data_IF_179900521597
#
_entry.id   IF_179900521597
#
_cell.length_a   1.000
_cell.length_b   1.000
_cell.length_c   1.000
_cell.angle_alpha   90.00
_cell.angle_beta   90.00
_cell.angle_gamma   90.00
#
_symmetry.space_group_name_H-M   'P 1'
#
loop_
_entity.id
_entity.type
_entity.pdbx_description
1 polymer ?
#
# COMPACT_ATOMS: atom_id res chain seq x y z
N UNK A 1 -6.28 1.24 24.01
CA UNK A 1 -6.59 1.78 23.09
C UNK A 1 -5.79 1.19 22.36
N UNK A 2 -6.57 0.43 21.09
CA UNK A 2 -5.91 -0.30 20.63
C UNK A 2 -5.31 0.02 19.25
N UNK A 3 -4.30 -0.60 19.29
CA UNK A 3 -3.48 0.37 17.79
C UNK A 3 -4.38 -0.21 16.81
N UNK A 4 -5.01 0.72 15.60
CA UNK A 4 -6.05 0.61 14.65
C UNK A 4 -5.27 0.19 13.09
N UNK A 5 -5.10 -1.12 12.94
CA UNK A 5 -4.99 -1.39 12.44
C UNK A 5 -5.94 -2.74 11.91
N UNK A 6 -7.39 -2.41 11.77
CA UNK A 6 -8.09 -3.14 11.47
C UNK A 6 -8.69 -4.66 10.78
N UNK A 7 -7.23 -4.73 9.82
CA UNK A 7 -7.40 -6.09 8.99
C UNK A 7 -5.85 -7.00 8.62
N UNK A 8 -5.04 -7.29 9.66
CA UNK A 8 -4.11 -7.80 9.61
C UNK A 8 -3.83 -9.40 9.27
N UNK A 9 -4.40 -9.97 8.06
CA UNK A 9 -4.62 -10.99 7.54
C UNK A 9 -2.81 -11.71 7.42
N UNK A 10 -2.21 -12.59 8.01
CA UNK A 10 -1.21 -12.81 6.81
C UNK A 10 0.05 -11.76 6.91
N UNK A 11 0.09 -11.10 8.22
CA UNK A 11 0.95 -9.85 7.62
C UNK A 11 0.99 -8.75 6.71
N UNK A 12 -0.47 -8.88 5.88
CA UNK A 12 -0.91 -8.03 5.07
C UNK A 12 -1.92 -7.01 6.04
N UNK A 13 -1.80 -5.54 6.20
CA UNK A 13 -2.48 -4.50 6.42
C UNK A 13 -2.68 -3.48 5.47
N UNK A 14 -4.07 -3.18 5.55
CA UNK A 14 -4.72 -2.20 4.60
C UNK A 14 -4.13 -0.94 5.04
N UNK A 15 -3.98 0.10 4.19
CA UNK A 15 -3.48 1.26 4.83
C UNK A 15 -4.38 2.17 4.83
N UNK A 16 -4.13 3.24 5.70
CA UNK A 16 -6.11 4.16 5.63
C UNK A 16 -5.47 5.47 5.85
N UNK A 17 -5.77 6.51 4.74
CA UNK A 17 -5.38 8.09 5.37
C UNK A 17 -5.66 8.83 6.48
N UNK A 18 -6.76 8.14 7.22
CA UNK A 18 -6.91 8.41 8.27
C UNK A 18 -6.21 8.23 9.48
N UNK A 19 -5.33 7.75 9.56
CA UNK A 19 -4.33 7.25 10.64
C UNK A 19 -3.79 8.65 11.36
N UNK A 20 -3.85 8.86 12.33
CA UNK A 20 -3.15 9.64 12.99
C UNK A 20 -2.09 9.72 14.67
N UNK A 21 -1.43 10.12 14.55
CA UNK A 21 -0.39 11.15 13.51
C UNK A 21 0.04 9.96 12.86
N UNK A 22 0.58 11.04 11.54
CA UNK A 22 1.08 10.52 10.15
C UNK A 22 2.14 10.00 10.20
N UNK A 23 2.32 8.72 10.10
CA UNK A 23 3.62 8.06 10.13
C UNK A 23 4.42 7.70 8.82
N UNK A 24 5.64 7.80 8.79
CA UNK A 24 6.71 7.89 7.51
C UNK A 24 5.94 6.77 6.02
N UNK A 25 5.58 5.15 6.80
CA UNK A 25 4.86 4.92 5.77
C UNK A 25 3.68 5.55 4.87
N UNK A 26 2.81 6.36 5.65
CA UNK A 26 1.68 7.16 5.01
C UNK A 26 2.19 7.89 3.87
N UNK A 27 3.35 8.76 4.32
CA UNK A 27 3.60 9.83 3.64
C UNK A 27 4.88 9.26 2.32
N UNK A 28 4.92 7.80 2.31
CA UNK A 28 5.80 7.28 1.53
C UNK A 28 4.73 6.93 0.30
N UNK A 29 3.66 6.48 0.72
CA UNK A 29 2.77 5.51 -0.11
C UNK A 29 1.94 6.67 -0.30
N UNK A 30 1.08 7.19 0.23
CA UNK A 30 0.32 8.39 -0.19
C UNK A 30 0.96 9.76 -0.86
N UNK A 31 1.67 10.18 0.30
CA UNK A 31 2.21 12.12 -0.58
C UNK A 31 3.37 11.55 -1.51
N UNK A 32 4.21 10.48 -1.59
CA UNK A 32 5.18 10.22 -2.17
C UNK A 32 4.82 9.66 -3.34
N UNK A 33 3.64 8.46 -3.28
CA UNK A 33 3.81 7.49 -4.50
C UNK A 33 2.00 7.61 -5.23
N UNK A 34 1.18 7.64 -4.50
CA UNK A 34 -0.35 7.34 -4.93
C UNK A 34 -0.84 9.18 -5.51
N UNK A 35 -0.13 9.88 -4.64
CA UNK A 35 -0.85 11.29 -4.92
C UNK A 35 -0.23 12.13 -5.73
N UNK A 36 1.41 11.39 -6.33
CA UNK A 36 1.80 11.72 -7.70
C UNK A 36 1.64 11.19 -8.82
N UNK A 37 1.95 11.59 -9.66
CA UNK A 37 1.44 11.41 -11.52
C UNK A 37 3.17 10.67 -11.46
N UNK A 38 3.22 9.39 -11.28
CA UNK A 38 4.49 8.63 -11.32
C UNK A 38 4.34 7.45 -12.57
N UNK A 39 5.86 7.18 -13.25
CA UNK A 39 5.38 6.14 -14.33
C UNK A 39 5.08 5.44 -13.48
N UNK A 40 5.77 4.24 -12.45
CA UNK A 40 5.14 3.15 -12.16
C UNK A 40 3.78 2.70 -11.69
N UNK A 41 3.05 3.81 -11.21
CA UNK A 41 1.39 4.15 -10.96
C UNK A 41 0.89 3.90 -11.94
N UNK A 42 1.17 4.57 -13.07
CA UNK A 42 0.71 4.31 -14.33
C UNK A 42 0.97 3.36 -15.62
N UNK A 43 2.53 2.62 -14.84
CA UNK A 43 2.14 0.92 -15.71
C UNK A 43 1.40 0.36 -14.83
N UNK A 44 1.07 -0.28 -13.39
CA UNK A 44 0.73 -0.74 -12.70
C UNK A 44 -0.96 -0.52 -13.50
N UNK A 45 -1.57 0.74 -13.33
CA UNK A 45 -2.82 0.99 -13.58
C UNK A 45 -2.84 0.25 -15.11
N UNK A 46 -2.10 0.45 -15.87
CA UNK A 46 -2.14 -0.53 -17.47
C UNK A 46 -1.52 -2.07 -17.46
N UNK A 47 -1.37 -2.51 -16.24
CA UNK A 47 -1.07 -3.94 -16.40
C UNK A 47 -2.56 -4.64 -16.01
N UNK A 48 -2.67 -4.01 -14.89
CA UNK A 48 -4.10 -4.38 -13.98
C UNK A 48 -5.53 -3.83 -14.61
N UNK A 49 -5.53 -2.80 -15.95
CA UNK A 49 -6.68 -2.52 -16.41
C UNK A 49 -7.60 -2.04 -15.14
N UNK A 50 -6.89 -1.10 -13.92
CA UNK A 50 -7.67 -0.38 -12.76
C UNK A 50 -7.32 1.04 -13.04
N UNK A 51 -8.54 1.80 -12.48
CA UNK A 51 -8.09 2.89 -12.01
C UNK A 51 -6.69 3.29 -10.59
N UNK A 52 -6.28 4.38 -10.20
CA UNK A 52 -5.17 5.00 -9.21
C UNK A 52 -6.26 4.92 -8.07
N UNK A 53 -7.78 5.24 -8.10
CA UNK A 53 -8.65 4.97 -6.62
C UNK A 53 -9.23 3.61 -6.40
N UNK A 54 -8.73 2.51 -7.35
CA UNK A 54 -8.78 1.08 -7.34
C UNK A 54 -8.24 0.35 -6.59
N UNK A 55 -6.63 1.15 -6.14
CA UNK A 55 -5.59 0.46 -5.61
C UNK A 55 -5.93 0.41 -4.93
N UNK A 56 -5.80 -0.64 -3.85
CA UNK A 56 -5.74 -1.06 -2.15
C UNK A 56 -4.37 -0.98 -1.40
N UNK A 57 -4.17 0.38 -1.05
CA UNK A 57 -2.56 0.81 -0.52
C UNK A 57 -2.56 -0.68 0.65
N UNK A 58 -1.30 -1.06 0.97
CA UNK A 58 -1.09 -2.31 2.08
C UNK A 58 0.39 -1.53 2.35
N UNK A 59 0.58 -2.52 3.77
CA UNK A 59 1.95 -2.52 4.57
C UNK A 59 2.09 -4.20 4.15
N UNK A 60 2.76 -4.91 4.10
CA UNK A 60 2.86 -6.53 4.09
C UNK A 60 4.41 -6.16 5.27
N UNK A 61 3.79 -7.39 6.75
CA UNK A 61 4.99 -7.41 7.60
C UNK A 61 5.76 -8.67 7.23
N UNK A 62 6.64 -8.64 7.01
CA UNK A 62 7.77 -9.71 6.80
C UNK A 62 8.47 -9.50 7.75
N UNK A 63 8.89 -10.73 8.97
CA UNK A 63 9.78 -11.11 9.76
C UNK A 63 10.18 -9.84 10.58
N UNK A 64 11.41 -8.90 10.10
CA UNK A 64 11.56 -7.67 10.30
C UNK A 64 11.52 -6.33 9.30
N UNK A 65 11.11 -6.46 8.76
CA UNK A 65 10.69 -5.60 7.69
C UNK A 65 9.18 -5.19 7.03
N UNK A 66 8.80 -3.84 6.83
CA UNK A 66 7.68 -3.48 6.22
C UNK A 66 7.85 -3.54 4.88
N UNK A 67 7.12 -3.41 4.53
CA UNK A 67 6.85 -3.60 2.84
C UNK A 67 5.98 -3.15 2.19
N UNK A 68 5.83 -2.21 1.42
CA UNK A 68 4.71 -1.39 1.21
C UNK A 68 4.30 -1.78 -0.09
N UNK A 69 2.95 -1.55 -0.57
CA UNK A 69 2.61 -1.92 -1.47
C UNK A 69 1.10 -1.64 -1.81
N UNK A 70 0.79 -1.70 -3.05
CA UNK A 70 -0.86 -1.65 -3.65
C UNK A 70 -1.37 -2.98 -3.83
N UNK A 71 -2.65 -3.60 -3.87
CA UNK A 71 -3.40 -4.34 -4.46
C UNK A 71 -4.36 -4.21 -5.21
N UNK A 72 -4.42 -4.59 -6.24
CA UNK A 72 -4.97 -4.81 -7.10
C UNK A 72 -5.96 -6.16 -7.81
N UNK A 73 -6.54 -5.98 -7.98
CA UNK A 73 -7.53 -6.97 -8.88
C UNK A 73 -7.37 -7.40 -10.52
N UNK A 74 -7.22 -8.61 -10.58
CA UNK A 74 -6.87 -9.12 -12.45
C UNK A 74 -7.43 -10.29 -12.72
N UNK A 75 -8.41 -10.38 -13.28
CA UNK A 75 -9.06 -11.94 -13.44
C UNK A 75 -9.63 -12.79 -12.45
N UNK A 76 -9.79 -12.01 -11.81
CA UNK A 76 -10.80 -12.48 -9.79
C UNK A 76 -9.91 -12.77 -8.67
N UNK A 77 -8.18 -12.68 -9.37
CA UNK A 77 -7.16 -13.08 -8.39
C UNK A 77 -6.96 -11.53 -7.64
N UNK A 78 -6.36 -11.60 -6.32
CA UNK A 78 -5.67 -10.29 -5.78
C UNK A 78 -4.33 -10.89 -6.46
N UNK A 79 -3.54 -9.39 -6.15
CA UNK A 79 -2.42 -8.99 -7.09
C UNK A 79 -1.57 -8.47 -5.80
N UNK A 80 -0.51 -8.34 -5.35
CA UNK A 80 -0.30 -7.40 -4.72
C UNK A 80 1.13 -7.14 -5.48
N UNK A 81 1.54 -6.13 -5.37
CA UNK A 81 2.79 -4.91 -6.08
C UNK A 81 3.39 -4.43 -4.93
N UNK A 82 4.95 -4.99 -4.90
CA UNK A 82 5.30 -3.95 -4.28
C UNK A 82 5.99 -2.83 -4.53
N UNK A 83 6.04 -1.60 -3.71
CA UNK A 83 6.67 -0.68 -4.59
C UNK A 83 8.04 0.32 -3.85
N UNK A 84 7.90 0.11 -2.44
CA UNK A 84 8.84 0.62 -1.60
C UNK A 84 8.70 -0.78 -0.33
N UNK A 85 9.54 -0.10 0.94
CA UNK A 85 9.44 -0.34 2.00
C UNK A 85 10.30 0.56 3.16
N UNK A 86 9.86 0.53 4.11
CA UNK A 86 9.95 0.81 5.49
C UNK A 86 10.70 0.60 6.41
N UNK A 87 11.91 0.98 6.50
CA UNK A 87 13.17 0.56 7.94
C UNK A 87 13.60 1.59 8.61
N UNK A 88 12.66 2.79 9.19
CA UNK A 88 12.30 3.17 10.03
C UNK A 88 11.61 2.44 11.74
N UNK A 89 12.64 1.65 11.98
CA UNK A 89 12.83 0.78 13.52
C UNK A 89 11.95 1.72 14.56
#
# INVERSE_FOLDING_TARGET
MSSRSRGGLDGVYLLDRDFKPANSMMKKLFDQFLDKPNSLLTHISKVFNVTYSELLPIRLVSHHMRLLGVMAHRNKKLCLVLVDYDNDK
#
